data_IF_344422651480
#
_entry.id   IF_344422651480
#
_cell.length_a   1.000
_cell.length_b   1.000
_cell.length_c   1.000
_cell.angle_alpha   90.00
_cell.angle_beta   90.00
_cell.angle_gamma   90.00
#
_symmetry.space_group_name_H-M   'P 1'
#
loop_
_entity.id
_entity.type
_entity.pdbx_description
1 polymer ?
#
# COMPACT_ATOMS: atom_id res chain seq x y z
N UNK A 1 18.68 34.17 20.95
CA UNK A 1 19.45 34.87 20.87
C UNK A 1 19.46 36.31 19.82
N UNK A 2 19.17 36.00 18.89
CA UNK A 2 19.15 36.69 17.65
C UNK A 2 18.54 38.05 17.61
N UNK A 3 16.90 38.06 18.09
CA UNK A 3 15.83 38.79 18.04
C UNK A 3 16.35 40.16 18.66
N UNK A 4 16.97 40.38 20.21
CA UNK A 4 17.51 41.63 20.44
C UNK A 4 18.31 42.57 20.00
N UNK A 5 19.49 41.47 19.28
CA UNK A 5 20.27 42.13 18.10
C UNK A 5 19.61 43.20 17.51
N UNK A 6 18.50 42.08 16.64
CA UNK A 6 17.74 43.12 15.29
C UNK A 6 17.08 44.62 15.85
N UNK A 7 16.18 44.08 17.00
CA UNK A 7 15.70 44.84 17.67
C UNK A 7 16.63 46.74 18.28
N UNK A 8 17.54 45.94 18.87
CA UNK A 8 18.85 47.17 18.89
C UNK A 8 19.34 47.89 18.09
N UNK A 9 19.58 47.12 16.58
CA UNK A 9 19.89 47.92 15.48
C UNK A 9 18.52 48.51 15.11
N UNK A 10 17.34 48.12 15.03
CA UNK A 10 16.06 49.15 14.49
C UNK A 10 16.02 50.40 15.54
N UNK A 11 16.70 50.31 16.55
CA UNK A 11 16.06 51.77 17.53
C UNK A 11 17.45 52.51 17.35
N UNK A 12 18.21 52.09 17.40
CA UNK A 12 19.32 52.93 16.64
C UNK A 12 19.34 53.66 15.25
N UNK A 13 18.91 53.17 14.49
CA UNK A 13 18.45 53.73 13.10
C UNK A 13 17.75 54.66 13.21
N UNK A 14 16.02 54.23 14.16
CA UNK A 14 15.39 55.31 14.67
C UNK A 14 15.77 56.72 14.96
N UNK A 15 16.47 56.03 16.06
CA UNK A 15 17.90 57.39 16.91
C UNK A 15 18.21 57.85 15.87
N UNK A 16 18.99 57.66 14.88
CA UNK A 16 19.83 58.63 14.08
C UNK A 16 18.96 59.14 13.25
N UNK A 17 17.80 58.48 12.54
CA UNK A 17 16.98 59.50 11.46
C UNK A 17 16.08 60.88 12.59
N UNK A 18 16.04 60.57 14.26
CA UNK A 18 15.43 60.94 15.06
C UNK A 18 16.59 62.37 15.00
N UNK A 19 17.79 62.07 14.90
CA UNK A 19 18.59 63.01 15.19
C UNK A 19 18.98 64.20 13.88
N UNK A 20 19.18 63.61 12.83
CA UNK A 20 19.48 64.06 11.34
C UNK A 20 17.89 65.12 11.37
N UNK A 21 16.86 64.44 11.72
CA UNK A 21 15.31 65.57 11.75
C UNK A 21 15.11 66.72 12.61
N UNK A 22 15.77 66.46 13.55
CA UNK A 22 16.01 67.67 14.96
C UNK A 22 16.96 68.64 14.30
N UNK A 23 17.83 68.16 13.74
CA UNK A 23 19.09 69.43 13.45
C UNK A 23 18.37 70.15 12.10
N UNK A 24 17.69 69.66 11.56
CA UNK A 24 17.04 70.78 10.65
C UNK A 24 15.85 71.54 10.85
N UNK A 25 15.10 71.09 12.11
CA UNK A 25 14.12 72.10 13.02
C UNK A 25 14.84 73.03 13.35
N UNK A 26 15.79 73.31 13.76
CA UNK A 26 16.18 74.35 14.68
C UNK A 26 17.07 75.46 14.22
N UNK A 27 17.22 75.14 13.18
CA UNK A 27 17.67 76.42 12.09
C UNK A 27 16.61 77.31 11.46
N UNK A 28 15.26 77.29 12.26
CA UNK A 28 14.50 78.86 11.85
C UNK A 28 15.26 79.90 12.32
N UNK A 29 15.93 80.43 11.65
CA UNK A 29 16.78 82.22 12.05
C UNK A 29 17.43 82.17 11.00
N UNK A 30 17.24 82.34 9.99
CA UNK A 30 17.34 83.52 9.15
C UNK A 30 19.08 83.66 7.47
N UNK A 31 18.77 83.63 6.75
CA UNK A 31 19.50 84.64 5.72
C UNK A 31 19.88 83.40 4.64
N UNK A 32 19.91 83.48 3.40
CA UNK A 32 20.49 83.32 2.52
C UNK A 32 21.15 82.27 1.86
N UNK A 33 21.15 81.31 2.05
CA UNK A 33 21.46 80.41 1.47
C UNK A 33 21.12 79.71 0.29
N UNK A 34 21.72 80.90 -0.71
CA UNK A 34 21.33 80.45 -2.68
C UNK A 34 22.22 79.34 -2.98
N UNK A 35 22.58 78.69 -1.95
CA UNK A 35 23.73 77.31 -2.49
C UNK A 35 23.20 75.96 -2.57
N UNK A 36 22.38 75.49 -3.30
CA UNK A 36 21.36 74.55 -3.66
C UNK A 36 22.05 73.44 -3.53
N UNK A 37 23.79 73.53 -3.76
CA UNK A 37 24.50 72.21 -3.68
C UNK A 37 25.21 71.52 -2.55
N UNK A 38 24.53 72.56 -1.18
CA UNK A 38 24.49 72.00 0.03
C UNK A 38 23.59 71.12 0.30
N UNK A 39 22.17 71.59 0.09
CA UNK A 39 21.43 70.60 0.16
C UNK A 39 21.27 69.06 -0.46
N UNK A 40 21.66 69.27 -1.93
CA UNK A 40 21.78 67.98 -2.94
C UNK A 40 23.09 67.13 -1.88
N UNK A 41 24.20 67.81 -1.45
CA UNK A 41 25.01 66.67 -1.13
C UNK A 41 25.15 66.33 0.19
N UNK A 42 23.50 66.80 1.33
CA UNK A 42 22.99 66.09 2.52
C UNK A 42 22.04 65.18 1.81
N UNK A 43 21.05 65.60 0.88
CA UNK A 43 20.48 64.36 0.30
C UNK A 43 21.13 62.93 -0.12
N UNK A 44 22.27 63.18 -0.54
CA UNK A 44 23.32 62.26 -1.22
C UNK A 44 23.91 61.44 0.02
N UNK A 45 24.49 62.00 1.06
CA UNK A 45 24.99 61.77 2.18
C UNK A 45 23.51 60.76 3.10
N UNK A 46 22.69 61.24 2.88
CA UNK A 46 21.43 60.28 3.51
C UNK A 46 20.90 59.14 2.69
N UNK A 47 21.17 59.17 1.55
CA UNK A 47 20.90 58.02 0.61
C UNK A 47 21.75 57.16 0.86
N UNK A 48 23.11 57.39 1.01
CA UNK A 48 23.91 56.59 0.93
C UNK A 48 23.65 55.88 2.23
N UNK A 49 23.61 56.30 3.54
CA UNK A 49 23.27 56.15 4.56
C UNK A 49 22.49 54.52 5.20
N UNK A 50 21.22 55.39 4.29
CA UNK A 50 20.16 54.42 3.97
C UNK A 50 20.23 53.18 3.26
N UNK A 51 21.25 53.41 2.21
CA UNK A 51 22.06 52.35 1.25
C UNK A 51 22.69 50.85 2.10
N UNK A 52 23.47 52.00 2.73
CA UNK A 52 24.90 51.25 3.45
C UNK A 52 24.00 50.38 4.38
N UNK A 53 23.10 51.13 5.56
CA UNK A 53 22.23 50.18 6.23
C UNK A 53 21.11 49.13 5.83
N UNK A 54 20.58 49.46 5.00
CA UNK A 54 20.18 48.36 4.12
C UNK A 54 21.13 46.99 3.66
N UNK A 55 21.92 47.41 2.93
CA UNK A 55 23.22 46.03 2.88
C UNK A 55 23.62 45.67 3.99
N UNK A 56 23.92 45.99 5.00
CA UNK A 56 24.14 45.49 6.28
C UNK A 56 23.17 44.89 6.42
N UNK A 57 21.61 44.92 6.84
CA UNK A 57 21.02 44.70 7.15
C UNK A 57 20.72 43.10 6.43
N UNK A 58 20.69 43.41 5.32
CA UNK A 58 20.74 42.37 4.22
C UNK A 58 22.01 41.07 4.40
N UNK A 59 22.86 41.81 4.42
CA UNK A 59 24.53 40.77 5.08
C UNK A 59 23.77 40.15 6.56
N UNK A 60 23.10 40.96 7.31
CA UNK A 60 23.01 40.52 8.97
C UNK A 60 21.95 39.12 8.71
N UNK A 61 20.86 39.40 7.55
CA UNK A 61 19.96 38.30 7.55
C UNK A 61 20.22 37.34 6.94
N UNK A 62 21.70 37.27 5.73
CA UNK A 62 21.96 36.28 5.32
C UNK A 62 22.60 35.11 6.49
N UNK A 63 23.51 35.76 7.16
CA UNK A 63 24.42 35.39 8.56
C UNK A 63 23.48 34.56 8.95
N UNK A 64 22.32 35.09 9.72
CA UNK A 64 20.90 34.07 10.72
C UNK A 64 20.63 33.15 9.75
N UNK A 65 19.72 33.02 8.60
CA UNK A 65 19.76 32.46 7.46
C UNK A 65 20.44 31.23 7.72
N UNK A 66 21.55 31.48 6.85
CA UNK A 66 23.14 30.42 7.17
C UNK A 66 23.07 29.23 8.56
N UNK A 67 23.40 30.30 9.66
CA UNK A 67 23.35 29.46 10.72
C UNK A 67 21.68 28.99 11.05
N UNK A 68 20.99 29.01 10.92
CA UNK A 68 19.41 28.17 10.61
C UNK A 68 19.40 27.06 10.41
N UNK A 69 19.95 27.41 8.87
CA UNK A 69 20.48 26.14 7.93
C UNK A 69 20.90 25.15 8.27
N UNK A 70 22.44 25.71 8.99
CA UNK A 70 23.15 24.64 9.43
C UNK A 70 22.62 24.36 10.41
N UNK A 71 21.67 24.59 11.34
CA UNK A 71 20.83 23.96 12.60
C UNK A 71 20.31 22.88 12.12
N UNK A 72 19.42 23.57 11.40
CA UNK A 72 18.54 22.26 10.41
C UNK A 72 19.16 21.14 10.01
N UNK A 73 20.23 21.00 9.20
CA UNK A 73 21.15 20.16 8.85
C UNK A 73 20.73 19.33 9.77
N UNK A 74 22.32 19.63 10.91
CA UNK A 74 22.33 19.06 12.05
C UNK A 74 21.59 18.30 12.35
N UNK A 75 20.47 18.62 12.86
CA UNK A 75 19.38 18.16 12.81
C UNK A 75 18.80 16.39 11.97
N UNK A 76 18.79 16.72 10.86
CA UNK A 76 18.34 16.11 10.02
C UNK A 76 19.48 15.08 10.10
N UNK A 77 20.94 15.40 10.14
CA UNK A 77 22.12 14.14 10.12
C UNK A 77 22.30 13.64 11.59
N UNK A 78 21.66 14.12 12.48
CA UNK A 78 21.40 13.36 13.72
C UNK A 78 20.19 12.19 13.78
N UNK A 79 19.21 12.70 13.38
CA UNK A 79 18.08 12.25 12.85
C UNK A 79 18.50 10.64 11.92
N UNK A 80 19.17 10.97 11.19
CA UNK A 80 19.55 9.94 10.33
C UNK A 80 20.66 8.69 10.67
N UNK A 81 21.39 9.55 11.55
CA UNK A 81 22.31 8.60 12.58
C UNK A 81 21.67 7.94 13.36
N UNK A 82 20.78 8.70 14.20
CA UNK A 82 19.99 7.40 14.78
C UNK A 82 18.82 6.25 14.74
N UNK A 83 18.41 7.25 13.52
CA UNK A 83 17.69 5.90 12.18
C UNK A 83 18.65 4.93 12.11
N UNK A 84 19.96 5.53 11.38
CA UNK A 84 20.61 4.16 11.03
C UNK A 84 21.43 3.34 12.11
N UNK A 85 21.74 3.75 13.48
CA UNK A 85 22.18 3.15 14.37
C UNK A 85 20.99 1.77 14.75
N UNK A 86 19.79 2.17 14.80
CA UNK A 86 18.77 1.86 15.43
C UNK A 86 18.43 0.44 13.98
N UNK A 87 18.50 1.07 12.91
CA UNK A 87 18.36 0.10 12.33
C UNK A 87 19.49 -0.66 11.96
N UNK A 88 20.81 -0.53 12.63
CA UNK A 88 22.01 -1.41 12.41
C UNK A 88 21.70 -2.77 13.56
N UNK A 89 20.88 -2.18 14.78
CA UNK A 89 20.83 -3.15 15.69
C UNK A 89 19.32 -3.56 15.70
N UNK A 90 18.35 -3.41 14.83
CA UNK A 90 17.29 -4.29 14.36
C UNK A 90 17.69 -5.03 14.08
N UNK A 91 18.81 -4.71 12.53
CA UNK A 91 18.76 -6.31 11.45
C UNK A 91 19.62 -7.41 12.08
N UNK A 92 20.32 -6.94 13.17
CA UNK A 92 21.26 -7.92 14.00
C UNK A 92 20.03 -8.87 14.65
N UNK A 93 18.99 -8.16 15.11
CA UNK A 93 18.31 -9.28 16.03
C UNK A 93 17.38 -10.30 15.75
N UNK A 94 16.92 -10.21 14.46
CA UNK A 94 15.84 -10.79 13.62
C UNK A 94 16.06 -11.40 12.45
N UNK A 95 16.85 -13.14 12.48
CA UNK A 95 16.79 -13.99 11.92
C UNK A 95 15.05 -14.17 11.76
N UNK A 96 14.91 -13.79 10.95
CA UNK A 96 12.95 -13.60 10.66
C UNK A 96 13.16 -15.38 9.76
N UNK A 97 12.74 -16.10 10.11
CA UNK A 97 12.53 -17.20 8.92
C UNK A 97 11.83 -16.59 7.88
N UNK A 98 12.96 -17.06 6.78
CA UNK A 98 12.39 -16.78 5.58
C UNK A 98 11.00 -17.40 4.85
N UNK A 99 9.89 -16.53 4.46
CA UNK A 99 8.83 -17.37 3.86
C UNK A 99 8.91 -18.26 3.62
N UNK A 100 10.00 -18.58 3.00
CA UNK A 100 10.16 -20.37 2.38
C UNK A 100 10.87 -21.10 3.32
N UNK A 101 11.05 -21.07 4.94
CA UNK A 101 10.71 -21.68 5.54
C UNK A 101 9.66 -21.99 6.12
N UNK A 102 8.66 -21.63 5.94
CA UNK A 102 7.31 -22.11 6.50
C UNK A 102 6.70 -23.11 5.97
N UNK A 103 6.18 -24.04 6.14
CA UNK A 103 5.47 -25.35 5.52
C UNK A 103 4.59 -24.93 4.86
N UNK A 104 4.36 -25.71 3.58
CA UNK A 104 3.57 -25.25 2.45
C UNK A 104 2.47 -24.92 2.56
N UNK A 105 1.51 -24.61 1.60
CA UNK A 105 -0.03 -23.85 1.63
C UNK A 105 -0.86 -25.00 1.71
N UNK A 106 -1.82 -25.25 2.92
CA UNK A 106 -2.56 -25.93 2.87
C UNK A 106 -4.31 -25.56 2.64
N UNK A 107 -4.86 -26.15 1.73
CA UNK A 107 -6.30 -25.40 1.43
C UNK A 107 -7.42 -26.32 2.84
N UNK A 108 -8.26 -25.37 2.39
CA UNK A 108 -9.75 -25.73 3.71
C UNK A 108 -10.48 -26.66 3.68
N UNK A 109 -10.35 -27.03 2.22
CA UNK A 109 -11.46 -28.51 1.85
C UNK A 109 -10.70 -29.18 0.49
N UNK A 110 -10.97 -29.94 0.41
CA UNK A 110 -10.29 -31.35 -0.69
C UNK A 110 -10.72 -30.34 -2.15
N UNK A 111 -9.88 -30.63 -3.46
CA UNK A 111 -10.35 -30.64 -4.46
C UNK A 111 -10.26 -30.75 -5.33
N UNK A 112 -10.55 -30.79 -6.64
CA UNK A 112 -10.55 -31.43 -8.18
C UNK A 112 -10.13 -30.44 -8.94
N UNK A 113 -9.05 -30.57 -9.53
CA UNK A 113 -8.58 -29.61 -10.83
C UNK A 113 -8.55 -29.73 -11.76
N UNK A 114 -9.54 -29.44 -13.12
CA UNK A 114 -9.64 -29.55 -14.35
C UNK A 114 -8.75 -28.49 -15.28
N UNK A 115 -8.24 -28.84 -16.29
CA UNK A 115 -7.62 -28.21 -17.07
C UNK A 115 -8.72 -28.02 -18.68
N UNK A 116 -8.71 -27.17 -18.99
CA UNK A 116 -9.89 -27.39 -20.25
C UNK A 116 -8.74 -26.22 -21.35
N UNK A 117 -8.27 -27.24 -22.59
CA UNK A 117 -7.61 -26.63 -23.15
C UNK A 117 -8.74 -26.60 -24.83
N UNK A 118 -7.88 -26.55 -26.28
CA UNK A 118 -8.51 -26.67 -27.35
C UNK A 118 -8.70 -28.17 -27.53
N UNK A 119 -8.42 -29.58 -27.34
CA UNK A 119 -8.43 -30.71 -27.20
C UNK A 119 -9.69 -31.16 -25.85
N UNK A 120 -10.21 -30.51 -24.79
CA UNK A 120 -10.31 -30.88 -23.95
C UNK A 120 -11.83 -31.58 -24.42
N UNK A 121 -13.18 -32.49 -23.78
CA UNK A 121 -13.73 -33.00 -25.03
C UNK A 121 -14.93 -32.66 -24.31
N UNK A 122 -15.99 -32.15 -24.82
CA UNK A 122 -17.16 -31.09 -24.80
C UNK A 122 -17.85 -31.86 -23.47
N UNK A 123 -18.03 -33.29 -23.32
CA UNK A 123 -18.79 -33.76 -21.81
C UNK A 123 -17.90 -33.33 -20.73
N UNK A 124 -16.96 -33.11 -20.13
CA UNK A 124 -15.96 -32.30 -19.19
C UNK A 124 -16.65 -31.07 -18.99
N UNK A 125 -16.99 -29.99 -20.23
CA UNK A 125 -17.55 -28.85 -20.53
C UNK A 125 -19.22 -28.69 -19.81
N UNK A 126 -19.69 -29.63 -20.01
CA UNK A 126 -21.12 -29.97 -19.74
C UNK A 126 -21.26 -30.23 -18.16
N UNK A 127 -20.40 -31.47 -17.82
CA UNK A 127 -20.44 -31.44 -16.48
C UNK A 127 -19.64 -30.21 -15.76
N UNK A 128 -19.06 -29.34 -15.81
CA UNK A 128 -19.01 -28.21 -15.32
C UNK A 128 -19.55 -27.45 -15.37
N UNK A 129 -20.51 -27.63 -16.61
CA UNK A 129 -21.79 -26.28 -16.57
C UNK A 129 -22.72 -26.51 -15.53
N UNK A 130 -23.17 -27.89 -15.15
CA UNK A 130 -23.88 -28.60 -14.67
C UNK A 130 -23.74 -28.44 -13.03
N UNK A 131 -22.32 -28.57 -12.40
CA UNK A 131 -21.44 -27.96 -11.41
C UNK A 131 -21.80 -26.94 -10.77
N UNK A 132 -21.42 -25.87 -12.68
CA UNK A 132 -21.77 -24.12 -12.02
C UNK A 132 -23.20 -23.55 -11.48
N UNK A 133 -23.98 -24.33 -11.91
CA UNK A 133 -25.19 -24.38 -11.72
C UNK A 133 -25.39 -24.50 -9.99
N UNK A 134 -25.18 -25.34 -9.99
CA UNK A 134 -25.26 -25.97 -8.47
C UNK A 134 -24.26 -24.89 -7.70
N UNK A 135 -23.60 -23.95 -8.04
CA UNK A 135 -22.29 -23.10 -7.53
C UNK A 135 -22.73 -21.59 -7.08
N UNK A 136 -22.41 -20.96 -5.94
CA UNK A 136 -22.89 -19.58 -6.01
C UNK A 136 -21.68 -18.74 -5.48
N UNK A 137 -20.89 -19.39 -5.50
CA UNK A 137 -19.69 -18.32 -5.13
C UNK A 137 -18.85 -18.89 -5.77
N UNK A 138 -17.95 -18.25 -6.81
CA UNK A 138 -16.66 -18.17 -7.32
C UNK A 138 -15.54 -17.69 -7.04
N UNK A 139 -13.96 -18.15 -7.11
CA UNK A 139 -12.86 -17.52 -6.81
C UNK A 139 -12.57 -17.45 -8.61
N UNK A 140 -12.39 -16.19 -8.45
CA UNK A 140 -11.84 -15.96 -9.99
C UNK A 140 -10.36 -15.61 -10.14
N UNK A 141 -9.48 -15.84 -10.84
CA UNK A 141 -7.79 -15.25 -10.97
C UNK A 141 -7.57 -14.94 -12.57
N UNK A 142 -7.38 -13.95 -13.21
CA UNK A 142 -7.01 -14.16 -14.31
C UNK A 142 -5.38 -13.97 -14.79
N UNK A 143 -4.64 -14.76 -15.52
CA UNK A 143 -3.41 -14.38 -15.53
C UNK A 143 -2.87 -13.55 -16.73
N UNK A 144 -2.38 -12.56 -16.69
CA UNK A 144 -2.51 -11.63 -17.87
C UNK A 144 -1.41 -11.57 -18.46
N UNK A 145 -0.79 -12.07 -19.57
CA UNK A 145 0.46 -11.69 -20.32
C UNK A 145 0.62 -10.27 -21.29
N UNK A 146 0.85 -9.49 -20.88
CA UNK A 146 0.65 -8.34 -21.28
C UNK A 146 -0.49 -7.81 -22.75
N UNK A 147 -1.25 -8.31 -23.09
CA UNK A 147 -1.67 -7.78 -24.40
C UNK A 147 -3.36 -9.14 -24.27
N UNK A 148 -3.75 -10.58 -23.34
CA UNK A 148 -4.64 -10.59 -23.16
C UNK A 148 -4.49 -12.18 -21.80
N UNK A 149 -5.50 -12.19 -21.14
CA UNK A 149 -5.68 -13.43 -20.42
C UNK A 149 -5.25 -14.56 -21.00
N UNK A 150 -4.40 -15.12 -21.03
CA UNK A 150 -3.88 -16.72 -21.48
C UNK A 150 -5.29 -17.49 -21.22
N UNK A 151 -5.05 -17.45 -19.73
CA UNK A 151 -5.75 -18.10 -18.68
C UNK A 151 -6.36 -17.84 -17.79
N UNK A 152 -7.39 -18.50 -17.19
CA UNK A 152 -8.42 -17.95 -16.42
C UNK A 152 -8.48 -19.04 -15.61
N UNK A 153 -8.03 -18.64 -14.47
CA UNK A 153 -8.28 -20.35 -13.25
C UNK A 153 -9.73 -19.49 -12.35
N UNK A 154 -10.94 -20.47 -12.40
CA UNK A 154 -12.31 -20.10 -11.38
C UNK A 154 -12.53 -21.82 -10.49
N UNK A 155 -11.68 -21.32 -9.59
CA UNK A 155 -12.68 -22.06 -8.39
C UNK A 155 -14.36 -22.20 -7.97
N UNK A 156 -14.78 -23.27 -8.34
CA UNK A 156 -16.43 -23.53 -7.57
C UNK A 156 -16.78 -23.81 -6.15
N UNK A 157 -16.37 -23.06 -5.00
CA UNK A 157 -16.57 -22.73 -4.08
C UNK A 157 -17.90 -23.72 -3.27
N UNK A 158 -17.72 -25.10 -2.95
CA UNK A 158 -18.50 -25.79 -2.65
C UNK A 158 -18.52 -26.07 -1.10
N UNK A 159 -19.27 -26.85 -0.07
CA UNK A 159 -19.03 -26.94 1.30
C UNK A 159 -18.09 -28.58 1.43
N UNK A 160 -18.63 -29.37 0.39
CA UNK A 160 -17.46 -30.45 0.36
C UNK A 160 -16.15 -30.97 -0.33
N UNK A 161 -16.57 -30.32 -1.56
CA UNK A 161 -15.24 -30.15 -2.45
C UNK A 161 -14.94 -29.08 -3.22
N UNK A 162 -14.09 -28.31 -3.57
CA UNK A 162 -13.59 -27.20 -4.45
C UNK A 162 -13.78 -27.94 -6.11
N UNK A 163 -14.15 -27.19 -6.78
CA UNK A 163 -13.63 -27.47 -8.10
C UNK A 163 -12.61 -26.04 -8.78
N UNK A 164 -11.99 -26.75 -9.71
CA UNK A 164 -10.83 -25.46 -9.84
C UNK A 164 -11.06 -25.76 -11.57
N UNK A 165 -11.33 -24.69 -12.33
CA UNK A 165 -11.12 -24.79 -13.85
C UNK A 165 -9.93 -23.85 -14.03
N UNK A 166 -9.14 -24.54 -14.49
CA UNK A 166 -8.44 -23.70 -15.49
C UNK A 166 -8.59 -23.35 -16.85
N UNK A 167 -8.99 -22.64 -17.27
CA UNK A 167 -9.58 -22.42 -18.66
C UNK A 167 -8.38 -21.62 -19.46
N UNK A 168 -7.64 -22.27 -20.84
CA UNK A 168 -6.92 -21.44 -21.57
C UNK A 168 -8.06 -20.79 -23.04
N UNK A 169 -8.12 -19.10 -23.33
CA UNK A 169 -8.40 -18.35 -24.21
C UNK A 169 -8.22 -18.99 -25.24
N UNK A 170 -9.08 -19.37 -26.24
CA UNK A 170 -8.75 -19.60 -27.51
C UNK A 170 -10.32 -18.83 -28.33
N UNK A 171 -9.72 -18.31 -29.45
CA UNK A 171 -10.42 -17.59 -30.10
C UNK A 171 -11.43 -18.19 -31.29
N UNK A 172 -11.34 -19.83 -31.55
CA UNK A 172 -11.72 -20.82 -32.59
C UNK A 172 -13.22 -20.87 -32.15
N UNK A 173 -13.86 -20.98 -33.85
CA UNK A 173 -15.14 -21.16 -34.11
C UNK A 173 -15.83 -22.58 -33.79
N UNK A 174 -15.23 -23.21 -32.49
CA UNK A 174 -15.41 -24.54 -32.38
C UNK A 174 -16.49 -24.78 -31.93
N UNK A 175 -17.45 -26.04 -31.64
CA UNK A 175 -18.72 -26.49 -30.36
C UNK A 175 -17.95 -26.10 -29.42
N UNK A 176 -16.87 -26.72 -28.61
CA UNK A 176 -16.18 -26.06 -27.51
C UNK A 176 -16.46 -24.45 -27.02
N UNK A 177 -15.90 -24.11 -27.76
CA UNK A 177 -16.07 -22.56 -27.70
C UNK A 177 -17.29 -22.07 -27.20
N UNK A 178 -18.41 -22.73 -27.64
CA UNK A 178 -19.79 -22.29 -27.25
C UNK A 178 -20.42 -22.86 -25.99
N UNK A 179 -19.66 -23.87 -25.86
CA UNK A 179 -19.36 -24.73 -24.12
C UNK A 179 -19.01 -23.90 -23.35
N UNK A 180 -17.89 -23.25 -23.35
CA UNK A 180 -16.88 -22.39 -22.44
C UNK A 180 -17.96 -21.23 -22.30
N UNK A 181 -18.12 -20.61 -23.59
CA UNK A 181 -19.10 -19.25 -23.83
C UNK A 181 -20.69 -19.59 -22.51
N UNK A 182 -21.27 -20.56 -22.14
CA UNK A 182 -22.33 -21.59 -21.64
C UNK A 182 -22.12 -21.55 -20.44
N UNK A 183 -20.86 -22.11 -19.97
CA UNK A 183 -20.07 -22.09 -18.66
C UNK A 183 -19.86 -20.61 -17.74
N UNK A 184 -19.31 -19.85 -18.60
CA UNK A 184 -18.70 -18.30 -18.30
C UNK A 184 -20.59 -17.69 -18.05
N UNK A 185 -21.51 -18.16 -19.33
CA UNK A 185 -23.16 -17.52 -19.10
C UNK A 185 -23.43 -17.55 -17.93
N UNK A 186 -23.07 -19.19 -17.12
CA UNK A 186 -23.72 -20.15 -16.07
C UNK A 186 -23.07 -19.37 -14.48
N UNK A 187 -21.54 -18.71 -14.66
CA UNK A 187 -20.80 -18.59 -13.44
C UNK A 187 -21.02 -16.86 -13.09
N UNK A 188 -21.07 -16.46 -14.57
CA UNK A 188 -21.10 -14.65 -14.66
C UNK A 188 -22.90 -14.36 -14.11
N UNK A 189 -23.47 -14.35 -13.49
CA UNK A 189 -24.87 -14.40 -13.17
C UNK A 189 -25.03 -12.89 -12.14
N UNK A 190 -26.21 -12.35 -11.95
CA UNK A 190 -26.32 -11.31 -11.02
C UNK A 190 -26.39 -12.07 -9.59
N UNK A 191 -26.73 -13.47 -9.27
CA UNK A 191 -26.92 -14.41 -8.43
C UNK A 191 -26.07 -14.82 -7.45
N UNK A 192 -24.64 -15.20 -8.35
CA UNK A 192 -23.72 -15.39 -8.09
C UNK A 192 -22.45 -14.47 -7.48
N UNK A 193 -21.86 -15.01 -6.59
CA UNK A 193 -20.44 -13.94 -6.18
C UNK A 193 -19.41 -14.27 -6.71
N UNK A 194 -18.86 -13.46 -6.70
CA UNK A 194 -17.46 -13.18 -7.57
C UNK A 194 -16.31 -12.89 -6.81
N UNK A 195 -15.48 -13.56 -6.32
CA UNK A 195 -14.06 -12.94 -5.31
C UNK A 195 -13.20 -12.97 -6.09
N UNK A 196 -12.16 -12.27 -5.76
CA UNK A 196 -11.17 -12.31 -6.17
C UNK A 196 -10.29 -11.06 -5.21
N UNK A 197 -8.62 -11.62 -5.58
CA UNK A 197 -7.55 -10.65 -4.58
C UNK A 197 -7.00 -9.39 -5.58
N UNK A 198 -8.17 -8.51 -5.28
CA UNK A 198 -7.82 -7.11 -5.79
C UNK A 198 -8.96 -6.76 -6.50
N UNK A 199 -8.77 -5.78 -7.33
CA UNK A 199 -9.63 -5.17 -8.31
C UNK A 199 -9.63 -5.84 -9.82
N UNK A 200 -10.66 -6.73 -9.98
CA UNK A 200 -10.48 -7.75 -11.17
C UNK A 200 -11.48 -7.01 -12.23
N UNK A 201 -11.95 -5.89 -12.04
CA UNK A 201 -12.53 -4.95 -13.27
C UNK A 201 -12.34 -5.42 -14.68
N UNK A 202 -11.10 -4.52 -14.37
CA UNK A 202 -10.17 -4.54 -15.60
C UNK A 202 -9.33 -5.87 -16.44
N UNK A 203 -8.77 -6.89 -15.40
CA UNK A 203 -8.78 -8.36 -15.93
C UNK A 203 -10.08 -8.71 -16.20
N UNK A 204 -11.06 -9.01 -16.13
CA UNK A 204 -12.73 -9.48 -16.57
C UNK A 204 -12.95 -8.14 -17.80
N UNK A 205 -12.33 -7.54 -18.13
CA UNK A 205 -13.18 -6.50 -18.96
C UNK A 205 -12.36 -7.18 -20.42
N UNK A 206 -10.99 -7.90 -20.48
CA UNK A 206 -10.87 -8.91 -21.65
C UNK A 206 -12.19 -10.12 -22.29
N UNK A 207 -12.46 -10.38 -21.23
CA UNK A 207 -14.01 -11.48 -21.39
C UNK A 207 -15.09 -10.42 -21.87
N UNK A 208 -15.38 -9.91 -21.80
CA UNK A 208 -16.09 -8.60 -21.97
C UNK A 208 -16.05 -8.56 -23.42
N UNK A 209 -14.79 -7.81 -23.92
CA UNK A 209 -14.26 -7.37 -25.39
C UNK A 209 -14.45 -8.69 -26.49
N UNK A 210 -14.18 -9.66 -25.80
CA UNK A 210 -14.04 -11.24 -26.16
C UNK A 210 -15.46 -11.64 -26.72
N UNK A 211 -16.32 -11.12 -25.39
CA UNK A 211 -18.18 -11.85 -26.16
C UNK A 211 -18.26 -12.84 -25.06
N UNK A 212 -17.48 -13.14 -24.27
CA UNK A 212 -17.67 -14.15 -23.09
C UNK A 212 -18.90 -13.84 -22.39
N UNK A 213 -19.01 -12.51 -21.23
CA UNK A 213 -19.98 -11.96 -20.67
C UNK A 213 -20.62 -10.36 -22.09
N UNK A 214 -21.66 -10.98 -21.89
CA UNK A 214 -21.82 -9.01 -21.86
C UNK A 214 -21.93 -8.52 -21.03
N UNK A 215 -22.07 -7.00 -21.44
CA UNK A 215 -21.86 -5.69 -20.48
C UNK A 215 -22.81 -5.49 -19.76
N UNK A 216 -23.82 -5.85 -19.90
CA UNK A 216 -25.06 -6.18 -19.33
C UNK A 216 -25.01 -6.91 -17.76
N UNK A 217 -24.37 -7.92 -18.15
CA UNK A 217 -24.19 -9.12 -17.20
C UNK A 217 -22.97 -8.60 -16.43
N UNK A 218 -21.82 -7.95 -17.03
CA UNK A 218 -20.76 -7.52 -15.84
C UNK A 218 -21.58 -6.56 -15.28
N UNK A 219 -21.90 -5.51 -15.02
CA UNK A 219 -22.50 -4.80 -14.48
C UNK A 219 -23.09 -5.24 -13.71
N UNK A 220 -24.26 -6.09 -13.66
CA UNK A 220 -24.88 -6.75 -12.29
C UNK A 220 -24.24 -8.19 -11.13
N UNK A 221 -22.74 -8.31 -11.88
CA UNK A 221 -22.17 -9.41 -11.29
C UNK A 221 -21.63 -8.69 -9.45
N UNK A 222 -21.94 -9.70 -8.47
CA UNK A 222 -21.45 -9.05 -7.22
C UNK A 222 -19.94 -9.71 -7.30
N UNK A 223 -18.99 -8.44 -7.33
CA UNK A 223 -17.75 -8.72 -6.98
C UNK A 223 -17.41 -7.99 -5.90
N UNK A 224 -16.45 -9.10 -5.14
CA UNK A 224 -15.39 -8.85 -3.98
C UNK A 224 -14.13 -8.84 -4.14
N UNK A 225 -13.83 -7.58 -3.89
CA UNK A 225 -12.35 -7.57 -3.34
C UNK A 225 -11.44 -7.66 -2.29
N UNK A 226 -11.59 -9.66 -2.20
CA UNK A 226 -11.01 -9.86 -0.58
C UNK A 226 -9.31 -9.48 -0.25
N UNK A 227 -9.01 -8.48 -1.13
CA UNK A 227 -7.40 -7.89 -0.71
C UNK A 227 -7.79 -6.80 0.51
N UNK A 228 -8.94 -6.31 -0.54
CA UNK A 228 -9.36 -4.77 0.79
C UNK A 228 -10.48 -5.32 2.06
N UNK A 229 -10.93 -5.99 1.95
CA UNK A 229 -11.93 -6.76 3.16
C UNK A 229 -11.13 -7.25 4.15
N UNK A 230 -9.58 -8.29 3.51
CA UNK A 230 -9.21 -9.00 4.46
C UNK A 230 -8.04 -7.67 5.08
N UNK A 231 -8.01 -6.86 4.21
CA UNK A 231 -6.80 -5.68 4.76
C UNK A 231 -7.69 -5.07 5.65
N UNK A 232 -9.12 -5.13 6.27
CA UNK A 232 -9.81 -4.30 6.78
C UNK A 232 -9.90 -5.37 8.35
N UNK A 233 -10.32 -6.41 8.05
CA UNK A 233 -10.31 -7.58 8.75
C UNK A 233 -8.67 -7.47 9.53
N UNK A 234 -8.03 -8.01 9.45
CA UNK A 234 -6.18 -8.02 9.67
C UNK A 234 -6.42 -6.98 10.61
N UNK A 235 -6.18 -5.65 10.57
CA UNK A 235 -6.19 -4.71 10.78
C UNK A 235 -7.13 -4.51 12.19
N UNK A 236 -8.23 -4.78 12.12
CA UNK A 236 -9.18 -4.84 13.38
C UNK A 236 -8.77 -5.80 14.43
N UNK A 237 -8.45 -7.10 13.68
CA UNK A 237 -8.19 -8.05 14.14
C UNK A 237 -6.73 -8.48 15.07
N UNK A 238 -5.64 -7.73 14.64
CA UNK A 238 -4.03 -7.67 14.95
C UNK A 238 -4.19 -6.34 15.24
N UNK A 239 -5.07 -5.43 15.49
CA UNK A 239 -4.78 -4.09 16.53
C UNK A 239 -3.32 -3.97 17.39
N UNK A 240 -2.75 -2.96 16.95
CA UNK A 240 -1.90 -2.68 18.06
C UNK A 240 -2.02 -2.52 19.29
N UNK A 241 -1.70 -2.82 20.41
CA UNK A 241 -1.88 -2.07 21.86
C UNK A 241 -1.07 -0.93 21.69
N UNK A 242 -2.08 0.05 22.26
CA UNK A 242 -1.43 1.22 22.47
C UNK A 242 -0.40 1.87 22.97
N UNK A 243 0.09 0.92 23.92
CA UNK A 243 1.55 0.53 24.03
C UNK A 243 2.76 0.62 23.41
N UNK A 244 2.54 0.13 22.31
CA UNK A 244 3.53 -0.08 21.28
C UNK A 244 4.11 1.47 20.86
N UNK A 245 5.10 1.38 21.53
CA UNK A 245 6.38 2.22 21.49
C UNK A 245 6.77 3.37 20.12
N UNK A 246 5.98 3.02 19.36
CA UNK A 246 5.60 3.84 18.18
C UNK A 246 4.75 4.53 17.68
N UNK A 247 3.44 4.29 18.00
CA UNK A 247 2.49 5.30 17.98
C UNK A 247 2.76 6.34 18.17
N UNK A 248 3.75 6.63 19.29
CA UNK A 248 3.75 7.97 20.05
C UNK A 248 4.69 8.73 19.43
N UNK A 249 5.36 8.62 18.41
CA UNK A 249 6.52 9.65 17.98
C UNK A 249 5.80 10.26 16.31
N UNK A 250 5.09 9.64 15.17
CA UNK A 250 4.58 9.99 14.55
C UNK A 250 2.86 9.47 13.93
N UNK A 251 2.08 9.89 14.22
CA UNK A 251 0.72 9.22 12.97
C UNK A 251 1.22 8.31 12.03
N UNK A 252 2.93 8.05 11.90
CA UNK A 252 3.08 7.38 10.93
C UNK A 252 2.47 6.02 11.68
N UNK A 253 1.34 5.11 11.24
CA UNK A 253 1.10 3.81 11.75
C UNK A 253 1.81 3.10 11.04
N UNK A 254 2.98 3.12 10.07
CA UNK A 254 3.66 2.21 9.34
C UNK A 254 5.22 2.46 9.47
N UNK A 255 5.25 3.16 10.02
CA UNK A 255 7.24 3.80 10.36
C UNK A 255 7.68 2.22 10.57
N UNK A 256 8.92 2.04 9.49
CA UNK A 256 9.92 0.46 9.37
C UNK A 256 10.19 0.63 10.74
N UNK A 257 10.21 1.37 11.93
CA UNK A 257 10.97 1.09 13.25
C UNK A 257 9.93 0.35 14.33
N UNK A 258 8.77 -0.13 13.43
CA UNK A 258 7.77 -0.72 14.45
C UNK A 258 7.71 -2.61 15.06
N UNK A 259 8.39 -2.91 15.84
CA UNK A 259 9.08 -3.77 16.59
C UNK A 259 8.00 -4.96 16.85
N UNK A 260 6.89 -4.64 17.16
CA UNK A 260 5.82 -5.36 16.62
C UNK A 260 5.92 -6.87 15.68
N UNK A 261 6.22 -8.22 16.48
CA UNK A 261 6.17 -9.35 16.08
C UNK A 261 4.72 -9.30 14.85
N UNK A 262 3.68 -8.63 14.46
CA UNK A 262 2.76 -8.79 13.71
C UNK A 262 2.99 -8.10 12.50
N UNK A 263 3.90 -7.67 12.14
CA UNK A 263 4.05 -6.64 10.78
C UNK A 263 4.15 -7.32 9.52
N UNK A 264 4.19 -7.38 8.42
CA UNK A 264 3.68 -5.96 7.84
C UNK A 264 2.42 -5.37 7.33
N UNK A 265 2.39 -4.60 8.39
CA UNK A 265 1.06 -3.08 8.28
C UNK A 265 1.10 -2.18 6.86
N UNK A 266 0.30 -2.14 5.87
CA UNK A 266 0.91 -2.00 4.51
C UNK A 266 0.06 -0.37 4.96
N UNK A 267 0.54 1.03 4.32
CA UNK A 267 0.16 1.71 4.42
C UNK A 267 -1.39 1.71 4.12
N UNK A 268 -2.19 2.75 4.20
CA UNK A 268 -3.43 2.85 3.67
C UNK A 268 -3.92 2.48 1.94
N UNK A 269 -2.75 3.17 1.42
CA UNK A 269 -2.91 2.53 0.51
C UNK A 269 -2.21 1.56 -0.10
N UNK A 270 -1.42 0.79 0.21
CA UNK A 270 -0.92 -0.31 0.56
C UNK A 270 -1.46 -1.41 -0.16
N UNK A 271 -0.89 -2.39 -0.95
CA UNK A 271 -1.95 -3.39 -1.61
C UNK A 271 -0.95 -4.56 -1.28
N UNK A 272 -1.59 -5.65 0.22
CA UNK A 272 -1.49 -6.55 0.41
C UNK A 272 -1.41 -7.74 -0.97
N UNK A 273 0.00 -7.96 -0.74
CA UNK A 273 0.51 -9.52 -1.66
C UNK A 273 -0.46 -10.84 -1.23
N UNK A 274 -0.73 -11.75 -2.02
CA UNK A 274 -1.31 -12.80 -1.54
C UNK A 274 -0.87 -13.74 -0.93
N UNK A 275 0.66 -14.02 -0.86
CA UNK A 275 1.54 -14.99 -0.09
C UNK A 275 1.71 -14.43 1.41
N UNK A 276 2.09 -13.15 1.28
CA UNK A 276 2.51 -12.16 2.26
C UNK A 276 1.07 -12.21 3.30
N UNK A 277 -0.12 -12.39 2.71
CA UNK A 277 -1.61 -12.73 3.96
C UNK A 277 -1.85 -13.75 4.31
N UNK A 278 -1.12 -14.93 2.96
CA UNK A 278 -0.98 -16.20 4.00
C UNK A 278 -0.24 -16.49 4.69
N UNK A 279 1.33 -16.17 4.68
CA UNK A 279 2.38 -16.41 5.68
C UNK A 279 1.99 -15.78 7.00
N UNK A 280 1.14 -14.13 6.85
CA UNK A 280 1.21 -13.80 8.09
C UNK A 280 0.21 -14.33 9.18
N UNK A 281 -0.86 -14.77 8.27
CA UNK A 281 -2.36 -15.32 8.87
C UNK A 281 -2.30 -16.88 9.60
N UNK A 282 -1.83 -17.78 8.26
CA UNK A 282 -1.99 -18.83 8.78
C UNK A 282 -0.55 -19.72 8.98
N UNK A 283 0.96 -18.83 8.71
CA UNK A 283 2.15 -19.24 9.49
C UNK A 283 2.58 -20.18 7.85
N UNK A 284 1.94 -20.14 6.43
CA UNK A 284 2.28 -20.96 5.54
C UNK A 284 3.14 -20.14 4.43
N UNK A 285 3.67 -21.13 3.40
CA UNK A 285 4.28 -20.62 2.37
C UNK A 285 3.45 -20.75 0.97
N UNK A 286 3.30 -19.44 0.11
CA UNK A 286 2.36 -20.17 -0.80
C UNK A 286 3.30 -19.67 -1.93
N UNK A 287 3.61 -20.53 -2.55
CA UNK A 287 4.59 -20.24 -4.13
C UNK A 287 3.59 -19.85 -5.02
N UNK A 288 3.68 -18.44 -5.65
CA UNK A 288 3.17 -18.05 -6.98
C UNK A 288 3.73 -17.78 -8.27
N UNK A 289 4.84 -18.74 -8.40
CA UNK A 289 5.95 -18.86 -9.07
C UNK A 289 5.36 -19.62 -10.22
N UNK A 290 3.85 -20.26 -10.49
CA UNK A 290 3.51 -21.66 -11.99
C UNK A 290 1.92 -20.41 -11.82
N UNK A 291 1.55 -20.46 -13.29
CA UNK A 291 0.59 -20.08 -13.56
C UNK A 291 -0.42 -21.39 -13.75
N UNK A 292 0.11 -22.54 -13.41
CA UNK A 292 -0.65 -23.78 -13.29
C UNK A 292 -0.85 -23.78 -11.57
N UNK A 293 -0.42 -22.79 -10.88
CA UNK A 293 -0.83 -23.48 -9.28
C UNK A 293 -2.31 -22.74 -9.14
N UNK A 294 -2.60 -24.09 -8.28
CA UNK A 294 -4.37 -24.05 -8.26
C UNK A 294 -4.26 -23.48 -6.88
N UNK A 295 -3.35 -23.21 -6.04
CA UNK A 295 -3.00 -22.48 -4.92
C UNK A 295 -3.46 -21.28 -4.42
N UNK A 296 -3.31 -20.68 -5.59
CA UNK A 296 -3.79 -18.91 -5.49
C UNK A 296 -5.54 -19.14 -5.54
N UNK A 297 -6.12 -19.43 -5.90
CA UNK A 297 -8.15 -19.45 -6.24
C UNK A 297 -8.33 -19.81 -4.46
N UNK A 298 -7.44 -21.47 -3.84
CA UNK A 298 -7.59 -21.96 -2.81
C UNK A 298 -7.55 -20.85 -1.32
N UNK A 299 -6.52 -19.81 -1.67
CA UNK A 299 -5.83 -18.90 -1.15
C UNK A 299 -6.70 -18.21 -0.30
N UNK A 300 -7.28 -17.68 -1.67
CA UNK A 300 -8.49 -16.14 -1.64
C UNK A 300 -9.33 -16.93 -1.13
N UNK A 301 -9.89 -17.89 -1.15
CA UNK A 301 -11.07 -18.39 -1.10
C UNK A 301 -10.83 -18.70 0.88
N UNK A 302 -9.34 -19.66 1.80
CA UNK A 302 -9.44 -19.28 3.13
C UNK A 302 -9.41 -18.16 2.98
N UNK A 303 -8.75 -17.31 2.73
CA UNK A 303 -8.78 -15.57 3.21
C UNK A 303 -10.22 -14.96 2.97
N UNK A 304 -11.09 -15.28 2.23
CA UNK A 304 -12.62 -15.10 1.83
C UNK A 304 -13.14 -15.50 3.65
N UNK A 305 -13.37 -16.94 3.43
CA UNK A 305 -14.09 -17.75 4.76
C UNK A 305 -13.38 -16.78 6.46
N UNK A 306 -12.47 -16.72 6.41
CA UNK A 306 -12.37 -16.40 7.43
C UNK A 306 -12.42 -14.78 7.64
N UNK A 307 -12.15 -13.90 6.90
CA UNK A 307 -12.58 -12.30 6.63
C UNK A 307 -14.39 -12.58 6.96
N UNK A 308 -15.38 -13.40 5.95
CA UNK A 308 -16.27 -13.43 6.12
C UNK A 308 -16.98 -13.84 8.01
N UNK A 309 -16.30 -15.24 8.31
CA UNK A 309 -16.69 -15.85 9.36
C UNK A 309 -16.22 -14.57 10.56
N UNK A 310 -15.31 -13.83 10.46
CA UNK A 310 -14.46 -12.67 11.47
C UNK A 310 -14.23 -13.67 12.54
N UNK A 311 -13.25 -14.44 11.86
CA UNK A 311 -12.04 -15.14 12.80
C UNK A 311 -11.49 -14.56 13.91
N UNK A 312 -11.45 -14.85 14.97
CA UNK A 312 -10.45 -14.52 16.31
C UNK A 312 -9.18 -14.68 15.94
N UNK A 313 -7.79 -13.84 16.49
CA UNK A 313 -7.04 -14.19 16.86
C UNK A 313 -6.57 -16.05 17.34
N UNK A 314 -7.53 -16.11 18.29
CA UNK A 314 -7.45 -17.59 18.87
C UNK A 314 -8.21 -18.49 17.70
N UNK A 315 -8.98 -18.18 17.02
CA UNK A 315 -9.32 -19.54 16.08
C UNK A 315 -8.42 -19.62 15.06
N UNK A 316 -7.66 -18.35 14.57
CA UNK A 316 -6.84 -18.78 13.86
C UNK A 316 -5.36 -20.00 14.70
N UNK A 317 -5.02 -19.24 15.98
CA UNK A 317 -4.09 -20.46 16.58
C UNK A 317 -4.05 -21.35 16.74
N UNK A 318 -5.72 -21.56 17.18
CA UNK A 318 -6.37 -23.29 17.19
C UNK A 318 -6.15 -24.08 15.97
N UNK A 319 -6.41 -23.45 14.72
CA UNK A 319 -6.94 -23.85 13.26
C UNK A 319 -5.43 -23.87 12.91
N UNK A 320 -4.47 -23.74 12.93
CA UNK A 320 -2.63 -23.49 12.78
C UNK A 320 -2.18 -25.30 13.70
N UNK A 321 -2.75 -25.04 14.97
CA UNK A 321 -2.74 -26.08 15.41
C UNK A 321 -2.84 -27.47 15.25
N UNK A 322 -4.21 -27.54 14.54
CA UNK A 322 -4.81 -28.11 14.55
C UNK A 322 -4.05 -28.95 13.20
N UNK A 323 -4.32 -28.37 12.30
CA UNK A 323 -3.36 -28.42 10.90
C UNK A 323 -2.26 -29.48 10.76
N UNK A 324 -1.50 -28.39 11.54
CA UNK A 324 -0.23 -29.03 12.23
C UNK A 324 -0.10 -30.38 12.89
N UNK A 325 -1.05 -30.69 13.58
CA UNK A 325 -0.83 -32.21 14.60
C UNK A 325 -1.36 -33.14 13.01
N UNK A 326 -2.71 -32.77 12.48
CA UNK A 326 -3.22 -33.64 11.52
C UNK A 326 -1.97 -34.18 9.63
N UNK A 327 -1.42 -32.89 9.72
CA UNK A 327 0.22 -33.03 9.12
C UNK A 327 0.65 -34.33 9.62
N UNK A 328 1.85 -33.78 10.68
CA UNK A 328 2.51 -34.95 11.40
C UNK A 328 1.88 -36.34 10.99
N UNK A 329 0.56 -36.16 11.84
CA UNK A 329 -0.50 -37.67 11.94
C UNK A 329 0.24 -38.33 10.70
N UNK A 330 -0.92 -37.61 9.49
CA UNK A 330 -0.39 -37.92 7.96
C UNK A 330 0.81 -38.19 7.66
N UNK A 331 2.03 -37.81 7.82
CA UNK A 331 3.45 -38.00 7.82
C UNK A 331 3.75 -39.11 8.21
N UNK A 332 3.42 -39.55 9.73
CA UNK A 332 3.77 -40.58 10.24
C UNK A 332 2.53 -42.07 9.75
N UNK A 333 1.99 -42.03 9.27
CA UNK A 333 1.30 -43.00 8.62
C UNK A 333 1.53 -43.56 7.29
N UNK A 334 2.15 -42.41 6.35
CA UNK A 334 2.80 -42.65 5.15
C UNK A 334 4.16 -43.38 5.51
N UNK A 335 4.51 -42.95 6.18
CA UNK A 335 6.27 -43.49 6.37
C UNK A 335 5.85 -45.07 6.93
N UNK A 336 5.01 -45.19 7.75
CA UNK A 336 4.39 -46.88 8.21
C UNK A 336 4.30 -47.45 7.14
N UNK A 337 3.38 -47.10 6.08
CA UNK A 337 3.33 -47.97 4.86
C UNK A 337 4.28 -47.88 3.96
#
# INVERSE_FOLDING_TARGET
MIYPLYNSYLLWLINLLSKIYHIRGSNELATTFTNNDSIFTVWIIMIFCILLSSLLGILFQIIINYYQLQKFISIVELSNQQLSNKYTSVTNVKKYKTINDLPNFIPLIPYRSFYIDRTTSNTIVDDLIIRAKETRRFTVICFDDCLSPNKIQIEFIRESESIIVLIETFRESRLLSKKIKQLFSTIFVSTNIIQAWGDIVYDLSYLRNSGFITFEKFRKIRLLNIQQDFKQWYNQTFNHNQNCSQMVDYNDIDGPLCSCSHRPYKCFHDEWSLSYAIAYTFAEYLHLGNEHDVNQCLAITKLSRIVQEQWTRQQIKDFIKENHIAHRVRLIFIKCL
#
